data_IF_183938412377
#
_entry.id   IF_183938412377
#
_cell.length_a   1.000
_cell.length_b   1.000
_cell.length_c   1.000
_cell.angle_alpha   90.00
_cell.angle_beta   90.00
_cell.angle_gamma   90.00
#
_symmetry.space_group_name_H-M   'P 1'
#
loop_
_entity.id
_entity.type
_entity.pdbx_description
1 polymer ?
#
# COMPACT_ATOMS: atom_id res chain seq x y z
N UNK A 1 22.11 -20.06 7.44
CA UNK A 1 21.23 -19.47 6.21
C UNK A 1 22.02 -19.54 5.04
N UNK A 2 21.71 -20.33 4.00
CA UNK A 2 21.84 -20.14 2.39
C UNK A 2 22.21 -18.69 2.11
N UNK A 3 22.98 -17.60 2.15
CA UNK A 3 23.42 -16.26 2.19
C UNK A 3 22.33 -15.79 0.79
N UNK A 4 22.00 -16.40 -0.08
CA UNK A 4 20.87 -16.16 -0.89
C UNK A 4 19.69 -15.80 -0.85
N UNK A 5 18.99 -16.79 0.03
CA UNK A 5 17.89 -16.48 0.84
C UNK A 5 17.79 -15.21 1.54
N UNK A 6 18.79 -14.71 2.21
CA UNK A 6 18.36 -13.49 3.75
C UNK A 6 18.61 -12.26 2.74
N UNK A 7 19.37 -12.76 1.39
CA UNK A 7 19.77 -11.76 0.49
C UNK A 7 18.26 -11.08 -0.55
N UNK A 8 17.88 -12.38 -1.03
CA UNK A 8 16.39 -12.11 -1.36
C UNK A 8 14.83 -11.33 -0.84
N UNK A 9 15.41 -12.07 0.67
CA UNK A 9 13.96 -11.43 1.40
C UNK A 9 14.36 -9.55 1.79
N UNK A 10 15.51 -9.46 2.08
CA UNK A 10 16.33 -8.36 2.25
C UNK A 10 15.59 -7.61 0.79
N UNK A 11 16.25 -8.13 -0.21
CA UNK A 11 15.76 -7.17 -1.62
C UNK A 11 14.63 -7.07 -1.94
N UNK A 12 13.62 -8.10 -1.54
CA UNK A 12 12.05 -7.99 -1.73
C UNK A 12 11.78 -6.50 -0.77
N UNK A 13 12.04 -6.64 0.67
CA UNK A 13 12.14 -5.72 1.85
C UNK A 13 11.89 -4.00 1.26
N UNK A 14 13.66 -4.13 0.65
CA UNK A 14 14.25 -3.04 0.10
C UNK A 14 13.40 -2.38 -1.07
N UNK A 15 12.45 -3.03 -2.35
CA UNK A 15 11.84 -2.49 -3.13
C UNK A 15 10.31 -2.61 -3.03
N UNK A 16 10.36 -3.05 -1.78
CA UNK A 16 8.69 -3.26 -1.28
C UNK A 16 8.74 -1.70 -0.50
N UNK A 17 9.98 -1.74 0.31
CA UNK A 17 9.71 0.12 1.02
C UNK A 17 9.62 0.92 0.16
N UNK A 18 10.68 0.78 -0.48
CA UNK A 18 11.20 2.31 -1.46
C UNK A 18 10.32 1.89 -2.62
N UNK A 19 9.44 1.34 -3.55
CA UNK A 19 8.06 1.83 -4.13
C UNK A 19 7.32 2.51 -3.16
N UNK A 20 7.23 2.12 -1.97
CA UNK A 20 5.99 2.82 -0.84
C UNK A 20 6.32 4.10 -0.52
N UNK A 21 7.86 4.47 -0.03
CA UNK A 21 8.19 5.67 -0.04
C UNK A 21 8.09 6.23 -1.55
N UNK A 22 8.31 6.44 -2.59
CA UNK A 22 8.35 7.07 -3.58
C UNK A 22 7.07 7.11 -4.18
N UNK A 23 6.28 6.47 -3.94
CA UNK A 23 4.67 6.68 -4.29
C UNK A 23 3.52 7.51 -3.60
N UNK A 24 4.40 7.68 -1.90
CA UNK A 24 4.11 8.57 -1.33
C UNK A 24 4.58 9.71 -1.12
N UNK A 25 5.42 10.31 -1.31
CA UNK A 25 6.30 11.09 -1.24
C UNK A 25 6.01 11.71 -2.87
N UNK A 26 7.13 10.93 -3.61
CA UNK A 26 6.99 11.77 -5.14
C UNK A 26 5.83 11.72 -5.72
N UNK A 27 5.16 10.54 -6.07
CA UNK A 27 4.43 10.41 -7.00
C UNK A 27 2.94 10.93 -6.75
N UNK A 28 2.23 10.65 -5.33
CA UNK A 28 1.67 11.05 -5.11
C UNK A 28 1.16 12.91 -5.15
N UNK A 29 2.18 13.50 -4.47
CA UNK A 29 2.25 15.22 -4.55
C UNK A 29 2.37 15.42 -6.26
N UNK A 30 3.01 14.76 -7.25
CA UNK A 30 3.50 14.89 -8.80
C UNK A 30 2.22 14.86 -9.57
N UNK A 31 1.12 14.35 -9.43
CA UNK A 31 0.43 13.84 -9.97
C UNK A 31 -0.82 15.35 -9.78
N UNK A 32 -0.93 16.01 -8.15
CA UNK A 32 -1.31 17.39 -7.79
C UNK A 32 -0.63 18.62 -7.63
N UNK A 33 0.59 18.60 -8.25
CA UNK A 33 1.39 19.82 -8.37
C UNK A 33 1.25 21.16 -8.99
N UNK A 34 0.97 22.29 -8.93
CA UNK A 34 0.78 22.96 -9.65
C UNK A 34 0.94 23.10 -11.15
N UNK A 35 2.26 22.54 -11.03
CA UNK A 35 2.40 22.58 -12.70
C UNK A 35 1.87 21.22 -13.82
N UNK A 36 1.71 20.20 -13.00
CA UNK A 36 0.96 19.19 -13.38
C UNK A 36 -0.74 19.91 -13.60
N UNK A 37 -1.48 20.48 -12.95
CA UNK A 37 -2.48 21.51 -13.21
C UNK A 37 -3.00 22.20 -14.39
N UNK A 38 -1.31 22.58 -14.67
CA UNK A 38 -1.45 23.72 -15.68
C UNK A 38 -1.63 22.79 -17.23
N UNK A 39 -1.51 21.84 -17.13
CA UNK A 39 -1.83 20.55 -18.56
C UNK A 39 -2.82 19.82 -18.41
N UNK A 40 -2.87 19.18 -17.49
CA UNK A 40 -3.83 18.44 -16.79
C UNK A 40 -4.96 18.58 -15.69
N UNK A 41 -6.39 19.02 -16.13
CA UNK A 41 -7.33 19.41 -15.35
C UNK A 41 -7.01 18.56 -14.17
N UNK A 42 -7.66 18.88 -13.28
CA UNK A 42 -7.78 17.73 -11.60
C UNK A 42 -8.65 16.44 -11.72
N UNK A 43 -9.48 16.78 -12.38
CA UNK A 43 -10.83 15.59 -12.95
C UNK A 43 -9.12 14.28 -13.20
N UNK A 44 -8.66 14.70 -14.72
CA UNK A 44 -7.79 13.99 -15.41
C UNK A 44 -6.53 13.33 -14.51
N UNK A 45 -6.08 14.53 -13.55
CA UNK A 45 -4.81 14.09 -12.91
C UNK A 45 -5.45 12.79 -11.87
N UNK A 46 -6.80 13.34 -11.54
CA UNK A 46 -6.97 12.26 -10.22
C UNK A 46 -7.19 10.84 -11.08
N UNK A 47 -7.90 10.64 -12.01
CA UNK A 47 -7.91 9.44 -13.01
C UNK A 47 -6.83 8.77 -12.97
N UNK A 48 -5.34 9.31 -13.82
CA UNK A 48 -4.11 8.75 -13.77
C UNK A 48 -3.60 8.57 -12.58
N UNK A 49 -3.95 9.60 -11.56
CA UNK A 49 -3.00 8.48 -10.13
C UNK A 49 -3.95 7.16 -9.49
N UNK A 50 -5.39 7.05 -9.94
CA UNK A 50 -6.32 5.73 -9.84
C UNK A 50 -5.61 4.86 -10.53
N UNK A 51 -5.18 5.05 -12.08
CA UNK A 51 -4.44 3.94 -12.47
C UNK A 51 -3.05 3.46 -12.02
N UNK A 52 -2.27 4.59 -11.83
CA UNK A 52 -1.36 4.38 -11.01
C UNK A 52 -1.16 3.82 -10.36
N UNK A 53 -2.12 3.88 -8.98
CA UNK A 53 -2.60 3.40 -7.93
C UNK A 53 -2.52 1.80 -7.75
N UNK A 54 -3.75 1.84 -8.63
CA UNK A 54 -4.19 0.05 -9.43
C UNK A 54 -2.98 -0.99 -9.65
N UNK A 55 -1.71 -0.18 -10.38
CA UNK A 55 -0.58 -0.72 -10.54
C UNK A 55 0.60 -0.78 -9.57
N UNK A 56 0.29 -0.09 -8.60
CA UNK A 56 1.29 -0.20 -7.15
C UNK A 56 0.36 -0.88 -6.22
N UNK A 57 -0.96 -1.34 -6.15
CA UNK A 57 -1.14 -2.34 -5.49
C UNK A 57 -1.14 -4.00 -6.33
N UNK A 58 -0.80 -4.06 -7.59
CA UNK A 58 -0.26 -5.46 -7.90
C UNK A 58 0.91 -5.32 -7.55
N UNK A 59 2.01 -4.25 -7.36
CA UNK A 59 3.30 -4.39 -6.60
C UNK A 59 3.30 -4.51 -5.56
N UNK A 60 2.37 -4.29 -4.97
CA UNK A 60 2.38 -4.55 -3.31
C UNK A 60 1.43 -6.10 -3.20
N UNK A 61 0.49 -6.52 -3.66
CA UNK A 61 0.62 -7.96 -3.56
C UNK A 61 1.79 -9.28 -3.87
N UNK A 62 2.44 -8.28 -5.00
CA UNK A 62 3.64 -9.53 -5.30
C UNK A 62 4.69 -9.18 -4.26
N UNK A 63 5.07 -8.19 -3.64
CA UNK A 63 5.93 -8.08 -2.65
C UNK A 63 5.52 -8.84 -1.14
N UNK A 64 4.57 -8.96 -1.28
CA UNK A 64 3.37 -9.77 0.29
C UNK A 64 3.36 -10.94 -0.52
N UNK A 65 3.47 -11.22 -1.55
CA UNK A 65 3.83 -13.00 -1.89
C UNK A 65 4.80 -13.51 -1.77
N UNK A 66 6.12 -12.38 -2.03
CA UNK A 66 7.70 -12.91 -2.02
C UNK A 66 7.80 -12.95 -0.35
N UNK A 67 6.98 -12.42 0.49
CA UNK A 67 7.45 -12.11 1.94
C UNK A 67 7.19 -13.37 2.57
N UNK A 68 6.02 -13.63 2.16
CA UNK A 68 5.10 -14.95 3.00
C UNK A 68 6.15 -16.28 2.26
N UNK A 69 5.97 -15.99 0.77
CA UNK A 69 7.14 -17.75 0.54
C UNK A 69 8.42 -17.58 0.76
N UNK A 70 9.35 -16.30 1.66
CA UNK A 70 10.66 -16.01 2.35
C UNK A 70 10.38 -16.70 3.60
N UNK A 71 9.22 -16.54 4.51
CA UNK A 71 8.66 -16.57 5.59
C UNK A 71 8.43 -17.82 5.53
N UNK A 72 7.89 -18.28 4.94
CA UNK A 72 7.56 -19.96 4.47
C UNK A 72 8.79 -20.91 4.47
N UNK A 73 9.75 -20.30 3.66
CA UNK A 73 11.21 -20.76 3.44
C UNK A 73 12.02 -20.90 4.38
N UNK A 74 11.89 -19.93 5.24
CA UNK A 74 12.81 -19.77 6.87
C UNK A 74 11.99 -20.50 7.76
N UNK A 75 10.92 -20.84 8.30
CA UNK A 75 10.33 -21.56 8.96
C UNK A 75 10.39 -23.50 8.57
N UNK A 76 10.25 -23.45 7.07
CA UNK A 76 10.88 -25.14 6.71
C UNK A 76 12.03 -25.48 7.19
N UNK A 77 13.19 -24.60 6.81
CA UNK A 77 14.30 -25.05 6.95
C UNK A 77 14.78 -24.49 8.05
N UNK A 78 14.65 -23.93 9.25
CA UNK A 78 14.93 -23.40 11.03
C UNK A 78 13.57 -24.60 11.32
N UNK A 79 12.44 -25.14 11.53
CA UNK A 79 11.52 -25.87 12.07
C UNK A 79 11.13 -25.10 13.18
N UNK A 80 12.38 -23.67 13.16
CA UNK A 80 11.84 -23.24 14.47
C UNK A 80 9.91 -22.14 14.43
N UNK A 81 9.55 -22.39 15.19
CA UNK A 81 8.68 -20.71 15.34
C UNK A 81 9.09 -19.62 14.88
N UNK A 82 8.75 -18.79 14.03
CA UNK A 82 8.83 -17.06 13.72
C UNK A 82 8.07 -16.54 14.58
N UNK A 83 8.89 -15.29 15.06
CA UNK A 83 8.43 -14.31 15.97
C UNK A 83 7.39 -14.13 15.58
N UNK A 84 6.30 -13.87 16.99
CA UNK A 84 5.23 -13.31 16.49
C UNK A 84 4.98 -12.35 16.20
N UNK A 85 5.72 -11.34 16.52
CA UNK A 85 5.77 -10.01 16.04
C UNK A 85 6.12 -9.62 14.67
N UNK A 86 6.84 -10.14 14.04
CA UNK A 86 6.94 -10.59 12.88
C UNK A 86 6.39 -11.01 11.59
N UNK A 87 5.48 -12.11 12.03
CA UNK A 87 4.46 -12.53 11.71
C UNK A 87 3.17 -12.19 11.93
N UNK A 88 2.83 -11.74 12.78
CA UNK A 88 1.23 -10.24 13.12
C UNK A 88 1.64 -9.30 12.44
N UNK A 89 3.23 -8.34 12.31
CA UNK A 89 3.36 -7.36 11.62
C UNK A 89 3.12 -7.52 10.13
N UNK A 90 3.64 -8.49 9.73
CA UNK A 90 3.31 -9.04 7.87
C UNK A 90 1.83 -9.09 7.69
N UNK A 91 1.28 -10.02 8.47
CA UNK A 91 0.04 -10.46 8.07
C UNK A 91 -0.90 -9.13 8.30
N UNK A 92 -0.61 -8.35 9.28
CA UNK A 92 -1.18 -7.09 9.47
C UNK A 92 -0.95 -5.78 8.21
N UNK A 93 0.16 -5.33 7.71
CA UNK A 93 0.68 -4.85 6.75
C UNK A 93 -0.30 -5.81 5.39
N UNK A 94 -0.33 -6.97 5.28
CA UNK A 94 -1.19 -7.55 3.86
C UNK A 94 -2.45 -7.23 3.83
N UNK A 95 -3.33 -7.19 5.56
CA UNK A 95 -4.22 -7.10 5.53
C UNK A 95 -4.37 -5.85 5.05
N UNK A 96 -3.97 -4.52 5.64
CA UNK A 96 -4.26 -3.18 4.90
C UNK A 96 -4.32 -2.93 3.79
N UNK A 97 -2.89 -3.50 3.08
CA UNK A 97 -3.11 -3.81 1.68
C UNK A 97 -3.92 -4.05 0.78
N UNK A 98 -4.32 -4.97 1.02
CA UNK A 98 -5.98 -5.84 0.74
C UNK A 98 -7.26 -5.36 0.87
N UNK A 99 -6.77 -4.57 2.12
CA UNK A 99 -8.39 -4.04 2.35
C UNK A 99 -8.39 -2.37 1.85
N UNK A 100 -7.37 -1.54 1.30
CA UNK A 100 -7.01 -0.76 0.72
C UNK A 100 -7.01 -0.74 -0.82
N UNK A 101 -6.69 -2.10 -1.08
CA UNK A 101 -6.70 -2.25 -2.78
C UNK A 101 -8.85 -2.69 -3.16
N UNK A 102 -9.40 -3.80 -2.58
CA UNK A 102 -10.37 -4.63 -2.89
C UNK A 102 -11.40 -3.91 -2.08
N UNK A 103 -11.07 -2.38 -1.02
CA UNK A 103 -12.13 -2.06 -0.67
C UNK A 103 -12.34 -0.46 -0.76
N UNK A 104 -11.20 -0.44 -0.76
CA UNK A 104 -10.89 1.42 -0.26
C UNK A 104 -10.61 2.18 -2.09
N UNK A 105 -9.95 1.62 -2.87
CA UNK A 105 -9.72 2.24 -4.02
C UNK A 105 -11.33 2.00 -4.74
N UNK A 106 -12.22 1.14 -4.91
CA UNK A 106 -13.31 1.03 -5.75
C UNK A 106 -14.06 1.97 -4.99
N UNK A 107 -14.48 2.53 -3.95
CA UNK A 107 -15.23 3.28 -2.94
C UNK A 107 -14.93 4.89 -3.83
N UNK A 108 -12.93 5.04 -3.58
CA UNK A 108 -12.85 6.18 -4.07
C UNK A 108 -12.92 6.31 -5.67
N UNK A 109 -13.52 4.86 -6.41
CA UNK A 109 -13.39 5.26 -8.14
C UNK A 109 -14.48 5.44 -8.39
N UNK A 110 -16.04 5.10 -7.13
CA UNK A 110 -17.15 5.72 -7.69
C UNK A 110 -17.48 6.82 -7.10
N UNK A 111 -16.67 7.73 -6.34
CA UNK A 111 -17.05 8.59 -6.25
C UNK A 111 -16.75 9.78 -6.65
N UNK A 112 -15.82 9.33 -7.91
CA UNK A 112 -14.71 10.58 -9.00
C UNK A 112 -16.01 10.46 -10.25
N UNK A 113 -16.49 10.25 -10.99
CA UNK A 113 -17.46 10.69 -11.72
C UNK A 113 -18.72 11.25 -10.77
N UNK A 114 -19.38 11.42 -9.94
CA UNK A 114 -20.24 12.27 -9.15
C UNK A 114 -19.77 13.64 -8.30
N UNK A 115 -18.02 13.75 -8.22
CA UNK A 115 -17.36 14.49 -8.05
C UNK A 115 -17.44 16.00 -9.57
N UNK A 116 -17.09 15.06 -10.73
CA UNK A 116 -16.81 15.68 -11.43
C UNK A 116 -18.01 15.04 -12.78
N UNK A 117 -19.03 15.01 -12.99
CA UNK A 117 -19.68 14.81 -13.77
C UNK A 117 -20.15 15.62 -15.45
N UNK A 118 -19.39 16.77 -15.45
CA UNK A 118 -18.93 17.15 -16.37
C UNK A 118 -18.17 16.48 -17.41
N UNK A 119 -16.76 15.64 -16.58
CA UNK A 119 -15.56 14.72 -17.19
C UNK A 119 -17.02 13.83 -18.09
N UNK A 120 -17.61 13.10 -17.26
CA UNK A 120 -18.23 11.81 -17.53
C UNK A 120 -19.27 11.69 -18.35
N UNK A 121 -20.02 12.41 -17.99
CA UNK A 121 -21.80 12.75 -18.61
C UNK A 121 -21.88 13.83 -19.64
N UNK A 122 -20.51 14.61 -20.03
CA UNK A 122 -21.07 15.33 -21.26
C UNK A 122 -21.81 15.53 -23.06
N UNK A 123 -21.61 13.75 -23.16
CA UNK A 123 -22.70 13.12 -24.40
C UNK A 123 -23.93 13.03 -23.59
N UNK A 124 -24.00 12.96 -22.27
CA UNK A 124 -25.54 12.71 -22.40
C UNK A 124 -26.39 13.79 -21.27
N UNK A 125 -26.65 15.04 -21.86
CA UNK A 125 -27.45 15.91 -21.31
C UNK A 125 -28.24 15.85 -20.40
N UNK A 126 -29.13 14.62 -20.27
CA UNK A 126 -30.29 14.56 -19.12
C UNK A 126 -29.59 14.11 -18.17
N UNK A 127 -28.82 13.21 -17.94
CA UNK A 127 -27.78 12.69 -16.95
C UNK A 127 -26.48 13.58 -16.37
N UNK A 128 -26.41 14.61 -16.93
CA UNK A 128 -25.32 15.66 -16.92
C UNK A 128 -26.24 16.66 -16.08
N UNK A 129 -27.32 17.09 -16.01
CA UNK A 129 -28.57 18.23 -15.30
C UNK A 129 -28.56 17.57 -14.14
N UNK A 130 -28.88 16.35 -14.12
CA UNK A 130 -29.57 15.23 -12.80
C UNK A 130 -27.60 15.50 -12.16
N UNK A 131 -26.58 15.21 -12.07
CA UNK A 131 -25.76 14.54 -11.51
C UNK A 131 -25.05 16.12 -11.06
N UNK A 132 -25.10 16.57 -11.81
CA UNK A 132 -24.49 18.35 -11.69
C UNK A 132 -25.15 18.98 -11.08
N UNK A 133 -25.94 18.85 -10.04
CA UNK A 133 -26.60 18.95 -8.91
C UNK A 133 -25.90 19.85 -7.96
N UNK A 134 -26.01 21.10 -7.60
CA UNK A 134 -24.55 21.17 -6.14
C UNK A 134 -24.75 20.37 -5.34
N UNK A 135 -25.76 20.37 -4.40
CA UNK A 135 -25.90 19.29 -3.48
C UNK A 135 -25.39 18.01 -3.62
N UNK A 136 -25.81 17.17 -4.91
CA UNK A 136 -25.29 16.08 -4.84
C UNK A 136 -23.74 16.17 -5.31
N UNK A 137 -22.85 16.97 -5.80
CA UNK A 137 -21.36 17.53 -6.07
C UNK A 137 -20.82 17.83 -4.83
N UNK A 138 -21.36 18.04 -4.08
CA UNK A 138 -20.77 18.65 -2.95
C UNK A 138 -20.92 17.55 -1.69
N UNK A 139 -21.75 16.88 -1.64
CA UNK A 139 -22.31 16.16 -0.50
C UNK A 139 -21.01 14.54 -1.07
N UNK A 140 -20.63 14.39 -2.85
CA UNK A 140 -19.48 13.85 -3.47
C UNK A 140 -18.61 14.09 -2.72
N UNK A 141 -17.57 15.41 -3.07
CA UNK A 141 -16.64 16.19 -2.48
C UNK A 141 -16.22 15.70 -0.87
N UNK A 142 -17.23 16.45 -0.31
CA UNK A 142 -17.19 16.02 0.79
C UNK A 142 -16.79 13.91 1.32
N UNK A 143 -17.76 13.25 0.83
CA UNK A 143 -17.39 11.92 0.92
C UNK A 143 -16.27 11.17 0.72
N UNK A 144 -15.67 11.82 -0.96
CA UNK A 144 -14.29 11.48 -1.33
C UNK A 144 -13.11 12.44 -0.46
N UNK A 145 -13.37 13.50 0.41
CA UNK A 145 -12.34 13.80 1.16
C UNK A 145 -12.19 12.83 2.48
N UNK A 146 -13.50 12.66 3.13
CA UNK A 146 -13.10 11.43 4.25
C UNK A 146 -12.78 10.67 3.86
N UNK A 147 -13.23 9.61 2.55
CA UNK A 147 -12.33 8.82 2.38
C UNK A 147 -11.35 8.49 1.79
N UNK A 148 -10.80 9.95 1.27
CA UNK A 148 -9.04 9.94 1.14
C UNK A 148 -8.48 9.79 2.07
N UNK A 149 -9.30 10.96 3.15
CA UNK A 149 -7.86 10.77 4.43
C UNK A 149 -7.91 9.23 5.08
N UNK A 150 -8.93 8.26 4.69
CA UNK A 150 -8.87 7.67 5.49
C UNK A 150 -7.73 6.45 4.58
N UNK A 151 -7.91 6.72 3.29
CA UNK A 151 -6.83 5.96 2.75
C UNK A 151 -5.21 6.47 2.84
N UNK A 152 -5.32 8.02 3.07
CA UNK A 152 -3.88 8.57 3.23
C UNK A 152 -2.86 7.73 4.92
N UNK A 153 -4.20 7.41 5.57
CA UNK A 153 -4.04 6.86 7.13
C UNK A 153 -3.29 5.18 6.71
N UNK A 154 -4.27 4.89 6.36
CA UNK A 154 -3.69 3.51 6.08
C UNK A 154 -2.65 3.53 5.01
N UNK A 155 -2.23 4.28 4.17
CA UNK A 155 -0.90 4.16 3.28
C UNK A 155 0.10 4.79 4.29
N UNK A 156 0.19 5.45 5.31
CA UNK A 156 0.81 5.72 6.43
C UNK A 156 1.47 4.25 7.24
N UNK A 157 -0.17 4.08 7.69
CA UNK A 157 0.16 2.65 8.78
C UNK A 157 1.15 1.43 7.44
N UNK A 158 0.75 1.24 6.37
CA UNK A 158 1.52 0.33 5.80
C UNK A 158 2.76 0.67 5.62
N UNK A 159 3.28 2.26 5.19
CA UNK A 159 4.77 2.31 5.01
C UNK A 159 5.64 2.40 6.42
N UNK A 160 4.39 2.20 7.78
CA UNK A 160 5.53 2.27 9.15
C UNK A 160 5.59 0.31 9.38
N UNK A 161 4.66 -0.22 8.78
CA UNK A 161 4.75 -1.38 8.84
C UNK A 161 5.85 -2.11 7.62
N UNK A 162 6.15 -1.36 7.12
CA UNK A 162 7.11 -1.42 6.14
C UNK A 162 8.67 -1.46 6.96
N UNK A 163 8.60 0.09 7.21
CA UNK A 163 9.91 -0.03 7.88
C UNK A 163 10.33 -1.06 9.25
N UNK A 164 9.18 -1.08 10.07
CA UNK A 164 9.64 -2.40 10.14
C UNK A 164 9.65 -3.78 10.17
N UNK A 165 8.90 -4.18 8.84
CA UNK A 165 9.36 -5.72 8.01
C UNK A 165 10.45 -5.28 7.84
N UNK A 166 10.87 -4.54 7.40
CA UNK A 166 12.61 -4.11 6.32
C UNK A 166 13.75 -4.49 8.14
N UNK A 167 13.26 -3.86 8.81
CA UNK A 167 14.23 -3.78 10.21
C UNK A 167 14.02 -5.28 10.79
N UNK A 168 13.16 -6.04 10.98
CA UNK A 168 13.39 -7.13 11.51
C UNK A 168 13.96 -8.11 10.35
N UNK A 169 13.67 -8.30 9.23
CA UNK A 169 14.46 -8.95 8.05
C UNK A 169 16.06 -8.72 8.05
N UNK A 170 16.37 -7.76 8.78
CA UNK A 170 17.91 -7.09 8.40
C UNK A 170 18.57 -7.75 9.83
N UNK A 171 17.36 -7.59 10.52
CA UNK A 171 18.18 -8.35 12.09
C UNK A 171 18.85 -9.80 12.15
N UNK A 172 20.22 -9.68 12.75
CA UNK A 172 20.91 -10.84 12.42
C UNK A 172 20.01 -12.08 13.27
N UNK A 173 19.74 -12.97 12.38
CA UNK A 173 19.48 -14.13 13.36
C UNK A 173 20.07 -14.66 14.60
N UNK A 174 19.08 -14.53 15.98
CA UNK A 174 20.17 -14.39 16.77
C UNK A 174 20.12 -16.71 17.00
N UNK A 175 21.30 -17.08 17.00
CA UNK A 175 21.09 -18.26 16.99
C UNK A 175 22.20 -18.93 17.93
N UNK A 176 22.56 -19.37 18.81
CA UNK A 176 21.69 -20.35 19.61
C UNK A 176 21.40 -19.62 20.90
N UNK A 177 20.30 -20.00 21.57
CA UNK A 177 20.11 -19.94 23.23
C UNK A 177 20.64 -21.90 23.57
N UNK A 178 21.56 -21.80 23.64
CA UNK A 178 21.91 -23.50 23.95
C UNK A 178 23.37 -23.16 24.50
N UNK A 179 23.45 -23.45 26.15
CA UNK A 179 23.95 -24.32 26.65
C UNK A 179 25.08 -23.43 27.86
N UNK A 180 24.44 -22.46 28.77
CA UNK A 180 25.37 -22.42 29.71
C UNK A 180 24.80 -23.00 30.81
N UNK A 181 25.00 -24.19 31.15
CA UNK A 181 25.11 -25.07 32.66
C UNK A 181 26.17 -26.32 31.90
N UNK A 182 27.46 -26.17 31.42
CA UNK A 182 28.93 -26.69 32.42
C UNK A 182 28.48 -26.28 33.84
N UNK A 183 28.28 -26.74 34.64
CA UNK A 183 28.46 -26.62 35.99
C UNK A 183 29.01 -28.05 36.34
N UNK A 184 30.87 -27.62 36.25
CA UNK A 184 31.38 -28.80 36.84
C UNK A 184 31.23 -29.76 38.01
N UNK A 185 31.83 -30.67 37.85
CA UNK A 185 32.46 -31.52 38.41
C UNK A 185 31.54 -32.28 40.33
#
# INVERSE_FOLDING_TARGET
MLGIIRFLGLLNAAIWLGSAVFVTFAAGPAFFSEEMLTFLPKAHSGRAAQLMLERYFILQCICAGIAVAHLLAEWLQTRQPVSLLHRNLLLGVIALVLLGGLWLAPRLQRLHPAMYPEMYYRNEPAMLQEMAQPERVEAAKKSFGLWHGVAQTANLLVLLGLVGHFFLVNRPSTAPRFGNRFRTS
#
